data_IF_598887837612
#
_entry.id   IF_598887837612
#
_cell.length_a   1.000
_cell.length_b   1.000
_cell.length_c   1.000
_cell.angle_alpha   90.00
_cell.angle_beta   90.00
_cell.angle_gamma   90.00
#
_symmetry.space_group_name_H-M   'P 1'
#
loop_
_entity.id
_entity.type
_entity.pdbx_description
1 polymer ?
#
# COMPACT_ATOMS: atom_id res chain seq x y z
N UNK A 1 0.63 3.27 37.86
CA UNK A 1 -0.39 2.30 36.91
C UNK A 1 -1.51 3.08 36.54
N UNK A 2 -2.26 3.80 35.77
CA UNK A 2 -2.39 3.24 34.26
C UNK A 2 -2.35 3.92 33.22
N UNK A 3 -1.89 3.14 31.99
CA UNK A 3 -1.87 3.88 30.07
C UNK A 3 -3.28 4.63 30.30
N UNK A 4 -3.34 5.54 29.57
CA UNK A 4 -4.73 6.00 29.03
C UNK A 4 -4.29 6.57 27.60
N UNK A 5 -4.72 5.23 26.74
CA UNK A 5 -4.35 5.38 25.53
C UNK A 5 -5.27 6.24 24.65
N UNK A 6 -5.36 6.98 23.96
CA UNK A 6 -6.34 7.64 23.34
C UNK A 6 -6.20 6.95 21.75
N UNK A 7 -6.57 6.27 21.37
CA UNK A 7 -7.03 5.96 20.01
C UNK A 7 -7.63 6.64 19.47
N UNK A 8 -7.16 7.73 18.45
CA UNK A 8 -7.85 8.51 17.70
C UNK A 8 -8.50 7.45 16.89
N UNK A 9 -9.45 7.00 16.88
CA UNK A 9 -10.38 6.66 15.69
C UNK A 9 -10.75 7.53 14.65
N UNK A 10 -9.70 7.72 13.70
CA UNK A 10 -10.37 7.69 12.46
C UNK A 10 -10.99 7.01 11.46
N UNK A 11 -12.21 6.73 11.24
CA UNK A 11 -12.50 6.23 9.74
C UNK A 11 -12.17 7.45 8.73
N UNK A 12 -11.42 7.13 7.97
CA UNK A 12 -11.64 8.33 6.86
C UNK A 12 -12.38 7.47 5.60
N UNK A 13 -13.76 8.30 5.37
CA UNK A 13 -14.46 8.01 4.52
C UNK A 13 -13.86 7.83 3.26
N UNK A 14 -14.54 6.42 2.54
CA UNK A 14 -14.35 6.55 1.21
C UNK A 14 -14.79 7.52 0.35
N UNK A 15 -13.30 8.21 0.02
CA UNK A 15 -13.20 8.98 -0.80
C UNK A 15 -11.70 8.60 -1.82
N UNK A 16 -12.27 8.48 -3.05
CA UNK A 16 -11.44 7.92 -4.81
C UNK A 16 -10.62 9.67 -4.79
N UNK A 17 -9.83 10.58 -3.61
CA UNK A 17 -9.31 11.55 -4.26
C UNK A 17 -8.08 11.37 -4.49
N UNK A 18 -7.10 11.32 -5.64
CA UNK A 18 -6.12 11.02 -5.74
C UNK A 18 -4.92 10.97 -4.67
N UNK A 19 -4.67 9.47 -4.37
CA UNK A 19 -4.39 9.30 -2.93
C UNK A 19 -2.51 9.48 -3.35
N UNK A 20 -2.49 10.75 -2.91
CA UNK A 20 -0.86 11.24 -2.76
C UNK A 20 0.42 10.08 -1.92
N UNK A 21 0.66 9.58 -2.81
CA UNK A 21 1.49 8.74 -2.58
C UNK A 21 2.75 9.68 -1.44
N UNK A 22 2.87 8.69 0.13
CA UNK A 22 3.31 9.26 0.79
C UNK A 22 4.54 8.00 0.76
N UNK A 23 5.96 8.58 0.90
CA UNK A 23 7.03 7.88 1.13
C UNK A 23 7.87 7.72 2.31
N UNK A 24 8.45 6.96 1.85
CA UNK A 24 9.29 6.43 3.58
C UNK A 24 8.62 6.40 4.91
N UNK A 25 7.28 6.20 4.58
CA UNK A 25 6.50 6.16 6.05
C UNK A 25 5.58 4.53 6.21
N UNK A 26 5.41 3.92 7.28
CA UNK A 26 4.75 3.09 7.32
C UNK A 26 3.20 3.70 7.91
N UNK A 27 2.29 3.41 6.99
CA UNK A 27 0.94 3.56 7.34
C UNK A 27 0.16 2.48 6.94
N UNK A 28 -1.07 1.92 7.35
CA UNK A 28 -2.19 1.49 7.10
C UNK A 28 -2.63 1.93 5.43
N UNK A 29 -3.30 0.95 4.73
CA UNK A 29 -3.67 1.43 3.70
C UNK A 29 -4.36 0.22 3.26
N UNK A 30 -5.59 0.28 2.08
CA UNK A 30 -6.17 -0.49 1.49
C UNK A 30 -6.46 0.30 0.46
N UNK A 31 -7.12 -0.61 -0.76
CA UNK A 31 -7.65 -0.12 -1.89
C UNK A 31 -6.53 0.20 -3.05
N UNK A 32 -6.32 0.86 -3.84
CA UNK A 32 -5.66 1.06 -5.22
C UNK A 32 -5.01 2.15 -4.93
N UNK A 33 -3.50 2.25 -5.13
CA UNK A 33 -2.53 3.37 -5.55
C UNK A 33 -2.11 3.33 -6.80
N UNK A 34 -2.52 4.53 -7.55
CA UNK A 34 -1.95 4.32 -8.94
C UNK A 34 -0.99 4.62 -9.31
N UNK A 35 -0.22 3.90 -10.60
CA UNK A 35 0.96 4.51 -10.95
C UNK A 35 1.51 5.42 -11.11
N UNK A 36 2.70 5.35 -10.93
CA UNK A 36 3.33 6.29 -11.18
C UNK A 36 4.40 6.82 -12.28
N UNK A 37 4.91 7.80 -12.97
CA UNK A 37 5.98 7.56 -13.71
C UNK A 37 7.39 7.17 -13.30
N UNK A 38 7.50 7.65 -12.11
CA UNK A 38 9.57 6.77 -11.43
C UNK A 38 8.59 5.40 -11.08
N UNK A 39 9.77 4.41 -10.76
CA UNK A 39 9.34 3.30 -10.27
C UNK A 39 9.14 3.77 -9.02
N UNK A 40 9.13 2.64 -7.84
CA UNK A 40 8.94 2.95 -7.04
C UNK A 40 9.04 1.06 -6.06
N UNK A 41 9.08 0.86 -4.58
CA UNK A 41 8.99 -0.22 -4.16
C UNK A 41 7.81 -0.15 -3.07
N UNK A 42 7.04 -1.24 -2.98
CA UNK A 42 6.24 -1.18 -1.97
C UNK A 42 6.69 -2.45 -1.01
N UNK A 43 6.66 -1.72 0.20
CA UNK A 43 6.87 -2.79 1.56
C UNK A 43 5.74 -3.20 2.18
N UNK A 44 5.36 -4.14 2.84
CA UNK A 44 4.20 -4.28 3.34
C UNK A 44 3.76 -5.66 4.14
N UNK A 45 2.96 -5.72 5.03
CA UNK A 45 3.09 -6.83 6.16
C UNK A 45 1.89 -6.68 6.25
N UNK A 46 0.98 -7.95 7.03
CA UNK A 46 -0.06 -8.29 7.59
C UNK A 46 -1.39 -7.83 6.56
N UNK A 47 -1.14 -8.63 4.94
CA UNK A 47 -1.95 -8.53 4.47
C UNK A 47 -1.36 -9.10 3.17
N UNK A 48 -2.28 -8.38 2.15
CA UNK A 48 -2.07 -8.80 0.64
C UNK A 48 -1.59 -7.49 -0.22
N UNK A 49 -1.03 -7.59 -1.17
CA UNK A 49 -0.75 -6.81 -2.22
C UNK A 49 -0.32 -7.06 -3.96
N UNK A 50 -1.05 -6.77 -4.54
CA UNK A 50 -0.74 -7.13 -5.79
C UNK A 50 0.04 -5.94 -7.31
N UNK A 51 0.72 -6.21 -7.87
CA UNK A 51 0.97 -5.09 -8.58
C UNK A 51 0.25 -5.30 -9.95
N UNK A 52 -0.12 -4.29 -11.13
CA UNK A 52 -1.31 -4.21 -11.74
C UNK A 52 0.04 -3.60 -12.79
N UNK A 53 -0.24 -4.21 -14.15
CA UNK A 53 0.27 -2.99 -15.27
C UNK A 53 -0.94 -2.14 -15.57
N UNK A 54 -0.56 -0.90 -16.59
CA UNK A 54 -1.36 0.27 -16.64
C UNK A 54 -2.74 -0.35 -17.19
N UNK A 55 -2.80 -1.73 -18.05
CA UNK A 55 -4.15 -2.03 -18.80
C UNK A 55 -4.57 -2.65 -17.26
N UNK A 56 -4.50 -2.36 -16.23
CA UNK A 56 -5.38 -2.51 -15.11
C UNK A 56 -5.90 -4.20 -15.06
N UNK A 57 -5.81 -5.24 -15.96
CA UNK A 57 -6.69 -6.69 -15.62
C UNK A 57 -4.94 -7.34 -15.80
N UNK A 58 -4.03 -7.45 -15.94
CA UNK A 58 -2.77 -8.27 -15.95
C UNK A 58 -1.82 -7.63 -14.55
N UNK A 59 -2.16 -8.88 -13.61
CA UNK A 59 -1.20 -9.05 -12.39
C UNK A 59 0.21 -9.39 -12.80
N UNK A 60 1.15 -8.42 -12.61
CA UNK A 60 2.60 -8.70 -12.89
C UNK A 60 2.92 -9.72 -11.89
N UNK A 61 2.85 -8.91 -10.54
CA UNK A 61 2.93 -9.67 -8.99
C UNK A 61 2.07 -9.99 -8.07
N UNK A 62 1.74 -10.66 -6.68
CA UNK A 62 0.86 -10.54 -5.82
C UNK A 62 0.89 -11.41 -4.94
N UNK A 63 0.91 -11.29 -3.85
CA UNK A 63 1.13 -12.48 -2.33
C UNK A 63 0.33 -11.69 -1.08
N UNK A 64 0.40 -12.50 -0.51
CA UNK A 64 0.46 -12.37 1.06
C UNK A 64 1.41 -12.28 2.14
N UNK A 65 1.41 -11.27 2.73
CA UNK A 65 2.46 -11.42 3.71
C UNK A 65 2.21 -11.47 5.13
N UNK A 66 2.69 -11.99 6.34
CA UNK A 66 1.91 -12.14 7.38
C UNK A 66 2.93 -10.98 8.31
N UNK A 67 3.38 -11.28 9.16
CA UNK A 67 4.37 -9.91 10.36
C UNK A 67 5.51 -10.30 9.82
N UNK A 68 6.40 -10.78 8.62
CA UNK A 68 7.48 -10.67 8.22
C UNK A 68 7.50 -10.02 7.08
N UNK A 69 8.01 -8.78 6.70
CA UNK A 69 7.60 -7.94 5.65
C UNK A 69 8.42 -8.57 4.80
N UNK A 70 7.19 -8.65 3.32
CA UNK A 70 7.65 -8.37 1.73
C UNK A 70 7.46 -7.27 0.96
N UNK A 71 8.36 -7.01 0.00
CA UNK A 71 8.41 -6.00 -1.11
C UNK A 71 7.91 -6.57 -2.26
N UNK A 72 7.70 -5.51 -3.26
CA UNK A 72 7.89 -5.88 -4.71
C UNK A 72 7.81 -4.39 -4.95
N UNK A 73 8.30 -4.67 -6.40
CA UNK A 73 8.74 -3.69 -7.32
C UNK A 73 7.45 -3.32 -8.09
N UNK A 74 7.47 -2.11 -8.28
CA UNK A 74 6.18 -1.63 -9.08
C UNK A 74 6.90 -0.56 -9.76
N UNK A 75 6.98 -0.82 -11.43
CA UNK A 75 7.07 -0.39 -12.64
C UNK A 75 6.74 0.77 -12.47
N UNK A 76 7.03 1.57 -13.32
CA UNK A 76 6.83 2.94 -13.80
C UNK A 76 5.10 2.57 -14.77
N UNK A 77 4.51 3.72 -14.24
CA UNK A 77 2.90 3.06 -14.80
C UNK A 77 2.29 1.79 -14.30
N UNK A 78 2.55 1.33 -13.54
CA UNK A 78 2.00 0.25 -12.56
C UNK A 78 1.21 0.64 -11.43
N UNK A 79 -0.56 -0.06 -11.62
CA UNK A 79 -0.59 0.65 -9.93
C UNK A 79 -0.22 -0.76 -8.93
N UNK A 80 -0.87 -0.37 -7.91
CA UNK A 80 -0.68 -1.13 -6.64
C UNK A 80 -1.70 -1.71 -5.98
N UNK A 81 -2.55 -2.66 -5.65
CA UNK A 81 -3.73 -3.02 -5.12
C UNK A 81 -3.70 -3.44 -4.00
N UNK A 82 -4.11 -2.84 -2.80
CA UNK A 82 -3.68 -3.55 -1.55
C UNK A 82 -4.50 -4.04 -0.67
N UNK A 83 -4.77 -4.87 -0.12
CA UNK A 83 -6.37 -5.82 0.26
C UNK A 83 -5.94 -6.07 1.37
N UNK A 84 -6.72 -5.97 2.76
CA UNK A 84 -7.08 -6.53 3.99
C UNK A 84 -6.45 -6.00 5.17
N UNK A 85 -6.33 -4.09 4.95
CA UNK A 85 -5.34 -3.30 5.70
C UNK A 85 -4.41 -3.71 6.17
N UNK A 86 -3.36 -3.99 4.92
CA UNK A 86 -1.92 -4.08 5.46
C UNK A 86 -1.24 -2.64 6.16
N UNK A 87 -0.35 -2.92 6.68
CA UNK A 87 0.74 -1.75 6.73
C UNK A 87 2.10 -1.69 5.78
N UNK A 88 1.63 -0.85 5.29
CA UNK A 88 2.72 -0.32 3.80
C UNK A 88 3.64 0.69 3.95
N UNK A 89 4.67 0.58 3.12
CA UNK A 89 5.36 1.91 3.23
C UNK A 89 5.69 1.91 0.97
N UNK A 90 5.78 2.82 0.67
CA UNK A 90 6.63 3.01 -0.11
C UNK A 90 7.95 3.75 -0.32
N UNK A 91 8.77 3.20 -1.35
CA UNK A 91 9.99 4.19 -1.73
C UNK A 91 10.24 4.29 -2.57
N UNK A 92 11.38 5.23 -2.96
CA UNK A 92 11.61 5.46 -4.46
C UNK A 92 12.63 4.51 -4.89
N UNK A 93 12.60 3.90 -6.26
CA UNK A 93 13.57 2.94 -6.52
C UNK A 93 15.27 3.82 -7.06
#
# INVERSE_FOLDING_TARGET
>A
MAKQTAQANTQVEEQAGEQTTVYDVWQRADGLHEGEKSPKWIFFKNGFVRVRKSDWVTIVQEGWASETEKSFYVPPWHSCEVLGDPEIKFTKA
#
